data_IF_029687380724
#
_entry.id   IF_029687380724
#
_cell.length_a   1.000
_cell.length_b   1.000
_cell.length_c   1.000
_cell.angle_alpha   90.00
_cell.angle_beta   90.00
_cell.angle_gamma   90.00
#
_symmetry.space_group_name_H-M   'P 1'
#
loop_
_entity.id
_entity.type
_entity.pdbx_description
1 polymer ?
#
# COMPACT_ATOMS: atom_id res chain seq x y z
N UNK A 1 -9.33 0.12 26.78
CA UNK A 1 -9.61 1.01 26.42
C UNK A 1 -9.00 0.49 24.64
N UNK A 2 -8.89 0.43 23.53
CA UNK A 2 -8.12 0.40 22.88
C UNK A 2 -7.18 1.80 22.18
N UNK A 3 -6.06 2.44 22.83
CA UNK A 3 -5.48 3.47 22.63
C UNK A 3 -5.07 3.51 21.23
N UNK A 4 -5.78 4.55 20.55
CA UNK A 4 -5.45 3.83 19.12
C UNK A 4 -4.19 4.99 18.64
N UNK A 5 -3.00 4.44 18.81
CA UNK A 5 -1.73 5.03 18.35
C UNK A 5 -1.77 5.61 16.94
N UNK A 6 -2.03 6.59 16.27
CA UNK A 6 -2.13 7.28 15.45
C UNK A 6 -1.06 7.48 14.93
N UNK A 7 0.25 7.10 13.51
CA UNK A 7 1.15 7.74 13.45
C UNK A 7 1.27 9.22 13.04
N UNK A 8 1.72 9.80 13.86
CA UNK A 8 1.56 11.31 13.73
C UNK A 8 2.80 11.94 11.99
N UNK A 9 2.42 12.69 11.09
CA UNK A 9 2.62 13.08 9.91
C UNK A 9 3.86 12.88 9.85
N UNK A 10 4.92 13.27 10.96
CA UNK A 10 6.07 13.01 10.50
C UNK A 10 6.68 11.89 10.88
N UNK A 11 6.07 11.04 11.64
CA UNK A 11 6.43 9.56 11.69
C UNK A 11 6.41 8.78 10.47
N UNK A 12 5.21 8.87 10.05
CA UNK A 12 4.57 8.38 8.37
C UNK A 12 5.80 9.12 7.53
N UNK A 13 6.12 10.15 7.13
CA UNK A 13 6.93 11.19 6.24
C UNK A 13 8.27 9.80 6.68
N UNK A 14 8.93 9.60 7.73
CA UNK A 14 10.16 8.84 8.19
C UNK A 14 10.01 7.58 8.14
N UNK A 15 8.86 6.74 8.21
CA UNK A 15 8.38 5.50 7.64
C UNK A 15 8.65 5.44 5.93
N UNK A 16 8.12 6.20 5.37
CA UNK A 16 8.04 6.19 4.16
C UNK A 16 9.42 6.43 3.24
N UNK A 17 10.40 7.28 4.13
CA UNK A 17 12.17 7.36 3.23
C UNK A 17 12.31 6.37 3.63
N UNK A 18 12.42 5.41 4.91
CA UNK A 18 13.14 4.12 4.79
C UNK A 18 12.83 3.01 3.82
N UNK A 19 10.89 3.22 3.86
CA UNK A 19 10.95 2.06 2.87
C UNK A 19 11.22 2.59 1.30
N UNK A 20 11.27 3.90 1.22
CA UNK A 20 12.35 4.69 -0.24
C UNK A 20 13.59 4.04 -0.92
N UNK A 21 14.46 4.17 1.10
CA UNK A 21 15.82 3.96 0.99
C UNK A 21 16.05 2.72 0.62
N UNK A 22 15.90 1.47 1.94
CA UNK A 22 16.02 0.50 2.16
C UNK A 22 15.70 -0.92 0.04
N UNK A 23 17.27 -1.24 -0.11
CA UNK A 23 17.28 -1.20 -1.34
C UNK A 23 16.85 -2.84 -1.49
N UNK A 24 16.66 -3.32 0.02
CA UNK A 24 16.88 -4.76 0.64
C UNK A 24 15.14 -5.30 0.81
N UNK A 25 15.00 -4.02 0.69
CA UNK A 25 13.35 -4.21 1.01
C UNK A 25 12.61 -5.50 -0.12
N UNK A 26 12.43 -6.95 0.51
CA UNK A 26 11.73 -7.33 -0.46
C UNK A 26 10.45 -7.47 -0.07
N UNK A 27 9.78 -7.53 0.92
CA UNK A 27 8.54 -7.51 1.51
C UNK A 27 7.83 -6.55 2.00
N UNK A 28 6.36 -6.05 1.79
CA UNK A 28 6.02 -4.98 1.73
C UNK A 28 4.84 -4.84 2.37
N UNK A 29 4.17 -4.47 3.63
CA UNK A 29 2.79 -4.82 3.85
C UNK A 29 2.40 -2.99 4.21
N UNK A 30 1.28 -3.01 3.91
CA UNK A 30 0.81 -2.12 3.84
C UNK A 30 -0.83 -2.21 4.82
N UNK A 31 -1.07 -1.36 5.66
CA UNK A 31 -2.27 -1.44 6.27
C UNK A 31 -2.87 0.20 6.07
N UNK A 32 -4.11 -0.09 5.76
CA UNK A 32 -5.46 0.90 6.37
C UNK A 32 -4.85 1.49 7.32
N UNK A 33 -4.68 1.34 8.13
CA UNK A 33 -3.92 2.41 9.37
C UNK A 33 -3.29 3.31 9.37
N UNK A 34 -2.39 3.65 7.85
CA UNK A 34 -1.63 4.61 7.36
C UNK A 34 -3.10 5.70 6.45
N UNK A 35 -2.47 6.55 6.68
CA UNK A 35 -3.07 7.99 5.85
C UNK A 35 -2.77 7.56 4.49
N UNK A 36 -4.17 7.79 3.81
CA UNK A 36 -4.03 7.85 2.12
C UNK A 36 -3.11 8.27 1.63
N UNK A 37 -2.65 10.14 1.92
CA UNK A 37 -1.80 10.47 1.32
C UNK A 37 -0.68 9.73 1.85
N UNK A 38 0.21 9.51 2.82
CA UNK A 38 1.40 8.73 2.57
C UNK A 38 1.63 7.08 1.74
N UNK A 39 0.46 6.36 1.69
CA UNK A 39 0.05 5.55 0.90
C UNK A 39 0.17 5.77 -0.83
N UNK A 40 -0.13 6.60 -0.78
CA UNK A 40 -0.57 7.04 -2.68
C UNK A 40 0.90 7.69 -2.44
N UNK A 41 1.97 8.16 -1.80
CA UNK A 41 3.06 8.70 -2.05
C UNK A 41 4.03 7.58 -2.12
N UNK A 42 4.07 6.69 -1.09
CA UNK A 42 4.63 5.91 -0.84
C UNK A 42 4.63 4.74 -1.73
N UNK A 43 3.17 4.41 -2.34
CA UNK A 43 3.03 3.72 -3.85
C UNK A 43 3.94 4.32 -4.92
N UNK A 44 3.30 5.49 -5.18
CA UNK A 44 4.00 5.92 -6.89
C UNK A 44 5.09 5.84 -6.85
N UNK A 45 6.02 6.51 -5.55
CA UNK A 45 7.45 6.66 -5.28
C UNK A 45 8.11 5.33 -5.77
N UNK A 46 7.69 4.23 -5.20
CA UNK A 46 8.34 2.81 -4.80
C UNK A 46 7.85 2.27 -6.76
N UNK A 47 6.51 2.53 -7.29
CA UNK A 47 6.65 2.30 -8.51
C UNK A 47 7.33 3.03 -9.63
N UNK A 48 8.20 3.34 -9.12
CA UNK A 48 9.34 4.76 -10.07
C UNK A 48 10.64 3.59 -10.03
N UNK A 49 11.16 3.34 -8.91
CA UNK A 49 11.76 2.93 -8.50
C UNK A 49 12.37 1.95 -9.04
N UNK A 50 11.61 1.19 -9.94
CA UNK A 50 11.58 -0.72 -10.80
C UNK A 50 12.73 -1.56 -9.89
N UNK A 51 12.14 -1.63 -8.57
CA UNK A 51 12.80 -2.22 -6.91
C UNK A 51 12.12 -3.76 -7.86
N UNK A 52 12.29 -4.76 -7.16
CA UNK A 52 12.27 -6.43 -6.99
C UNK A 52 11.64 -6.61 -5.64
N UNK A 53 10.14 -6.18 -5.16
CA UNK A 53 9.45 -7.00 -4.76
C UNK A 53 9.04 -8.29 -5.07
N UNK A 54 8.79 -9.25 -3.69
CA UNK A 54 8.75 -10.70 -3.99
C UNK A 54 7.96 -11.01 -3.47
N UNK A 55 6.88 -9.90 -2.04
CA UNK A 55 5.84 -9.95 -1.17
C UNK A 55 5.19 -8.83 -1.19
N UNK A 56 4.09 -8.58 -1.36
CA UNK A 56 3.09 -7.35 -1.01
C UNK A 56 1.78 -7.69 -0.35
N UNK A 57 1.78 -7.00 0.84
CA UNK A 57 0.29 -7.68 1.62
C UNK A 57 -0.16 -5.83 1.65
N UNK A 58 -1.37 -6.26 1.29
CA UNK A 58 -2.51 -5.25 1.33
C UNK A 58 -3.66 -5.32 2.18
N UNK A 59 -3.83 -4.59 3.55
CA UNK A 59 -4.57 -4.95 4.68
C UNK A 59 -5.80 -4.26 5.15
N UNK A 60 -7.05 -4.66 4.98
CA UNK A 60 -8.08 -3.78 5.47
C UNK A 60 -8.23 -2.34 4.33
N UNK A 61 -7.97 -2.46 3.19
CA UNK A 61 -8.05 -0.90 2.08
C UNK A 61 -9.10 -1.12 1.64
N UNK A 62 -10.06 -0.25 1.72
CA UNK A 62 -11.11 -0.14 1.36
C UNK A 62 -11.03 0.80 -0.01
N UNK A 63 -10.99 -0.27 -1.08
CA UNK A 63 -11.22 0.47 -2.58
C UNK A 63 -12.04 1.18 -3.08
N UNK A 64 -12.14 2.42 -2.54
CA UNK A 64 -13.05 3.72 -2.43
C UNK A 64 -13.43 4.26 -3.88
N UNK A 65 -11.92 4.48 -4.35
CA UNK A 65 -12.16 5.36 -6.04
C UNK A 65 -11.03 5.16 -6.11
N UNK A 66 -11.29 5.09 -8.17
CA UNK A 66 -10.15 5.50 -8.89
C UNK A 66 -8.65 5.73 -8.44
N UNK A 67 -8.75 7.27 -7.97
CA UNK A 67 -6.94 7.49 -7.43
C UNK A 67 -6.67 6.52 -6.91
N UNK A 68 -7.16 6.04 -5.94
CA UNK A 68 -6.47 4.76 -4.87
C UNK A 68 -6.66 3.32 -5.55
N UNK A 69 -6.55 3.12 -6.71
CA UNK A 69 -6.58 1.96 -7.38
C UNK A 69 -5.45 2.30 -8.07
N UNK A 70 -5.23 3.83 -8.99
CA UNK A 70 -4.21 3.54 -9.75
C UNK A 70 -2.63 3.92 -9.22
N UNK A 71 -3.08 4.05 -7.96
CA UNK A 71 -1.08 4.22 -7.27
C UNK A 71 -1.03 2.44 -7.04
N UNK A 72 -2.03 1.18 -6.75
CA UNK A 72 -1.72 0.45 -6.40
C UNK A 72 -1.64 -0.47 -7.83
N UNK A 73 -2.77 -0.37 -8.80
CA UNK A 73 -2.41 -0.61 -10.46
C UNK A 73 -0.60 -0.20 -10.54
N UNK A 74 -0.01 0.77 -10.67
CA UNK A 74 1.00 1.34 -10.85
C UNK A 74 2.41 0.53 -10.34
N UNK A 75 2.16 0.56 -8.81
CA UNK A 75 3.09 -0.17 -8.07
C UNK A 75 3.06 -2.13 -8.65
N UNK A 76 1.62 -2.47 -8.68
CA UNK A 76 1.82 -4.21 -9.02
C UNK A 76 2.26 -4.50 -10.36
N UNK A 77 2.01 -3.13 -11.60
CA UNK A 77 2.63 -3.14 -12.44
C UNK A 77 3.67 -3.83 -12.83
N UNK A 78 5.02 -1.96 -11.96
CA UNK A 78 6.27 -2.01 -11.65
C UNK A 78 7.08 -3.41 -10.95
N UNK A 79 5.62 -4.27 -10.28
CA UNK A 79 6.71 -5.26 -9.28
C UNK A 79 6.36 -6.91 -10.04
N UNK A 80 5.52 -6.94 -10.66
CA UNK A 80 4.48 -8.01 -11.34
C UNK A 80 6.07 -9.27 -11.90
N UNK A 81 6.84 -8.19 -12.07
CA UNK A 81 7.68 -9.24 -12.95
C UNK A 81 8.59 -10.49 -11.51
N UNK A 82 8.70 -8.98 -10.65
CA UNK A 82 9.44 -10.05 -9.21
C UNK A 82 8.58 -10.91 -8.06
N UNK A 83 6.93 -10.00 -8.55
CA UNK A 83 6.10 -10.58 -7.14
C UNK A 83 5.71 -12.20 -7.38
N UNK A 84 5.83 -12.66 -5.96
CA UNK A 84 5.63 -14.21 -5.64
C UNK A 84 4.96 -14.14 -4.76
N UNK A 85 4.69 -13.68 -4.49
CA UNK A 85 3.29 -13.64 -3.45
C UNK A 85 2.52 -12.07 -3.28
N UNK A 86 1.06 -12.17 -3.27
CA UNK A 86 0.24 -11.25 -3.23
C UNK A 86 -0.65 -11.64 -2.11
N UNK A 87 -1.13 -10.48 -1.17
CA UNK A 87 -2.18 -11.09 -0.22
C UNK A 87 -2.85 -10.07 -0.38
N UNK A 88 -4.37 -9.84 -0.11
CA UNK A 88 -5.41 -8.76 -0.38
C UNK A 88 -6.22 -9.04 0.60
N UNK A 89 -5.70 -9.04 1.90
CA UNK A 89 -6.13 -9.40 3.09
C UNK A 89 -7.47 -8.32 3.62
N UNK A 90 -8.88 -8.52 3.47
CA UNK A 90 -9.60 -7.39 4.08
C UNK A 90 -9.69 -6.63 3.38
N UNK A 91 -8.92 -6.75 2.04
CA UNK A 91 -9.34 -5.35 1.20
C UNK A 91 -10.88 -5.55 0.47
N UNK A 92 -11.93 -5.15 0.38
CA UNK A 92 -13.49 -4.79 0.28
C UNK A 92 -13.40 -4.21 -0.90
N UNK A 93 -13.56 -5.16 -2.54
CA UNK A 93 -14.04 -4.38 -3.36
C UNK A 93 -15.79 -4.37 -3.57
N UNK A 94 -15.74 -2.74 -3.25
CA UNK A 94 -17.20 -2.14 -3.38
C UNK A 94 -17.54 -2.88 -4.79
N UNK A 95 -17.90 -4.13 -5.23
CA UNK A 95 -18.87 -4.63 -6.14
C UNK A 95 -20.35 -3.72 -5.49
N UNK A 96 -20.68 -3.46 -6.05
CA UNK A 96 -22.35 -2.73 -5.80
C UNK A 96 -22.82 -3.95 -4.76
N UNK A 97 -23.08 -3.56 -3.66
CA UNK A 97 -24.24 -4.35 -2.85
C UNK A 97 -25.50 -3.14 -3.22
N UNK A 98 -25.87 -3.53 -4.34
CA UNK A 98 -27.49 -3.45 -4.36
C UNK A 98 -28.09 -4.09 -3.13
N UNK A 99 -28.34 -4.02 -2.38
CA UNK A 99 -29.21 -4.22 -1.59
C UNK A 99 -30.57 -3.12 -2.04
N UNK A 100 -31.76 -3.99 -2.30
CA UNK A 100 -32.90 -3.26 -3.09
C UNK A 100 -32.68 -3.10 -4.89
#
# INVERSE_FOLDING_TARGET
EVTQCTLVARTEVMIGQFVLNDLALKSLCISNSLSRVMVQTTLKSLSSTNRSLTHLILEDWHIMKDISCDAIISLLLSVTSSLQSLSLRGCLTIENVTMF
#
